data_IF_762560227396
#
_entry.id   IF_762560227396
#
_cell.length_a   1.000
_cell.length_b   1.000
_cell.length_c   1.000
_cell.angle_alpha   90.00
_cell.angle_beta   90.00
_cell.angle_gamma   90.00
#
_symmetry.space_group_name_H-M   'P 1'
#
loop_
_entity.id
_entity.type
_entity.pdbx_description
1 polymer ?
#
# COMPACT_ATOMS: atom_id res chain seq x y z
N UNK A 1 -0.28 27.47 -4.92
CA UNK A 1 -1.08 26.28 -5.25
C UNK A 1 0.12 25.03 -4.78
N UNK A 2 -0.49 23.99 -4.45
CA UNK A 2 0.32 22.71 -3.67
C UNK A 2 0.09 21.86 -5.21
N UNK A 3 1.11 21.51 -5.90
CA UNK A 3 0.87 20.84 -7.08
C UNK A 3 0.98 19.39 -6.43
N UNK A 4 0.25 18.41 -6.68
CA UNK A 4 0.35 16.92 -6.52
C UNK A 4 1.40 16.65 -7.15
N UNK A 5 2.15 15.38 -6.40
CA UNK A 5 2.92 14.87 -6.80
C UNK A 5 2.75 13.47 -6.66
N UNK A 6 3.50 12.57 -7.82
CA UNK A 6 3.38 11.28 -8.01
C UNK A 6 4.64 10.45 -7.33
N UNK A 7 3.95 9.54 -6.20
CA UNK A 7 4.53 8.88 -5.35
C UNK A 7 4.18 6.96 -5.48
N UNK A 8 5.23 6.38 -5.70
CA UNK A 8 5.30 4.69 -5.90
C UNK A 8 5.06 4.43 -4.11
N UNK A 9 4.33 4.04 -3.66
CA UNK A 9 4.24 3.33 -2.22
C UNK A 9 3.87 1.95 -2.33
N UNK A 10 5.33 0.97 -2.03
CA UNK A 10 5.49 -0.18 -2.31
C UNK A 10 4.93 -0.61 -0.40
N UNK A 11 3.66 -1.48 -0.14
CA UNK A 11 3.36 -1.90 0.53
C UNK A 11 3.91 -3.38 1.22
N UNK A 12 4.55 -4.03 1.81
CA UNK A 12 4.68 -5.52 2.14
C UNK A 12 3.90 -5.75 3.09
N UNK A 13 3.07 -7.35 2.83
CA UNK A 13 1.92 -7.55 3.85
C UNK A 13 2.68 -9.53 3.54
N UNK A 14 2.15 -9.65 4.21
CA UNK A 14 2.27 -11.26 4.54
C UNK A 14 0.77 -12.18 4.10
N UNK A 15 0.48 -12.71 3.51
CA UNK A 15 -0.50 -13.65 3.25
C UNK A 15 -0.79 -14.88 3.74
N UNK A 16 -1.93 -15.12 4.44
CA UNK A 16 -2.14 -16.25 5.33
C UNK A 16 -2.46 -17.37 4.71
N UNK A 17 -2.37 -17.40 3.56
CA UNK A 17 -3.09 -19.00 2.98
C UNK A 17 -1.85 -19.00 1.80
N UNK A 18 -1.47 -18.23 0.92
CA UNK A 18 0.02 -18.46 0.43
C UNK A 18 0.80 -18.49 1.36
N UNK A 19 0.83 -18.37 2.41
CA UNK A 19 1.84 -18.25 3.83
C UNK A 19 3.67 -17.45 2.87
N UNK A 20 3.31 -16.64 2.04
CA UNK A 20 4.65 -15.71 2.12
C UNK A 20 4.17 -14.53 1.66
N UNK A 21 5.39 -13.92 2.03
CA UNK A 21 5.64 -12.33 1.69
C UNK A 21 5.25 -11.73 0.48
N UNK A 22 4.38 -10.89 0.44
CA UNK A 22 4.22 -9.89 -0.84
C UNK A 22 4.76 -8.91 -0.72
N UNK A 23 4.62 -8.37 -1.71
CA UNK A 23 4.85 -6.69 -2.28
C UNK A 23 3.67 -5.83 -2.97
N UNK A 24 2.71 -5.07 -2.51
CA UNK A 24 2.12 -4.30 -4.06
C UNK A 24 2.51 -2.88 -4.15
N UNK A 25 2.70 -2.55 -5.00
CA UNK A 25 2.47 -1.39 -5.67
C UNK A 25 1.50 -0.14 -5.99
N UNK A 26 1.24 0.99 -5.11
CA UNK A 26 0.80 1.90 -5.28
C UNK A 26 1.08 2.56 -6.07
N UNK A 27 0.83 3.24 -6.82
CA UNK A 27 0.56 4.72 -7.54
C UNK A 27 -0.35 6.13 -6.56
N UNK A 28 0.21 6.76 -6.15
CA UNK A 28 -0.50 7.84 -5.00
C UNK A 28 -0.05 9.28 -6.10
N UNK A 29 -1.53 9.78 -6.15
CA UNK A 29 -0.78 11.49 -6.49
C UNK A 29 -0.86 12.16 -4.85
N UNK A 30 -0.02 12.32 -3.98
CA UNK A 30 -0.26 13.33 -3.00
C UNK A 30 0.70 14.63 -2.95
N UNK A 31 0.03 15.17 -1.85
CA UNK A 31 1.12 16.53 -1.67
C UNK A 31 2.11 16.34 -1.24
N UNK A 32 2.47 15.53 -0.32
CA UNK A 32 3.61 15.08 0.56
C UNK A 32 3.61 13.39 0.90
N UNK A 33 4.69 12.84 0.99
CA UNK A 33 4.95 11.57 1.03
C UNK A 33 3.75 10.84 2.40
N UNK A 34 3.49 12.13 3.24
CA UNK A 34 2.54 11.05 4.62
C UNK A 34 1.10 10.86 3.98
N UNK A 35 0.88 11.34 3.09
CA UNK A 35 -0.32 11.66 2.23
C UNK A 35 -0.67 10.60 1.70
N UNK A 36 1.11 10.27 0.62
CA UNK A 36 0.66 9.25 0.00
C UNK A 36 0.88 7.99 0.34
N UNK A 37 1.25 7.68 1.45
CA UNK A 37 1.17 6.45 2.53
C UNK A 37 -0.15 5.80 3.44
N UNK A 38 -0.94 7.42 3.72
CA UNK A 38 -2.67 7.12 3.91
C UNK A 38 -3.49 6.85 2.91
N UNK A 39 -3.36 7.36 1.70
CA UNK A 39 -3.86 6.82 0.35
C UNK A 39 -3.62 5.38 0.12
N UNK A 40 -2.49 5.34 0.36
CA UNK A 40 -2.14 3.24 -0.04
C UNK A 40 -2.54 2.61 0.61
N UNK A 41 -2.72 3.41 2.07
CA UNK A 41 -2.97 2.13 3.50
C UNK A 41 -4.65 1.70 2.96
N UNK A 42 -5.60 2.95 2.49
CA UNK A 42 -6.76 2.69 1.71
C UNK A 42 -6.91 2.02 0.85
N UNK A 43 -6.11 2.30 -0.35
CA UNK A 43 -6.01 1.26 -1.46
C UNK A 43 -6.09 -0.24 -1.04
N UNK A 44 -4.49 -0.23 -0.03
CA UNK A 44 -4.77 -1.84 0.28
C UNK A 44 -5.77 -2.68 1.27
N UNK A 45 -6.90 -1.12 1.95
CA UNK A 45 -7.28 -2.04 2.85
C UNK A 45 -8.97 -2.21 1.86
N UNK A 46 -8.92 -1.69 0.70
CA UNK A 46 -10.22 -1.94 -0.37
C UNK A 46 -9.51 -3.34 -1.23
N UNK A 47 -8.29 -3.33 -1.62
CA UNK A 47 -7.83 -4.47 -2.17
C UNK A 47 -7.95 -5.61 -1.28
N UNK A 48 -7.76 -5.93 -0.39
CA UNK A 48 -8.01 -6.98 0.87
C UNK A 48 -9.66 -7.19 0.32
N UNK A 49 -10.46 -6.39 0.99
CA UNK A 49 -11.87 -6.37 0.60
C UNK A 49 -12.45 -6.95 -0.57
N UNK A 50 -11.71 -6.49 -1.49
CA UNK A 50 -11.76 -7.61 -3.04
C UNK A 50 -12.04 -8.95 -3.06
N UNK A 51 -11.09 -9.14 -2.31
CA UNK A 51 -10.42 -10.69 -2.40
C UNK A 51 -11.44 -11.37 -1.49
N UNK A 52 -12.33 -11.84 -2.63
CA UNK A 52 -13.35 -12.90 -1.29
C UNK A 52 -12.80 -14.34 -0.61
N UNK A 53 -11.41 -14.10 -0.67
CA UNK A 53 -10.73 -15.20 0.22
C UNK A 53 -10.70 -15.27 1.50
N UNK A 54 -11.12 -15.67 2.57
CA UNK A 54 -11.07 -15.67 3.76
C UNK A 54 -9.19 -16.24 4.49
N UNK A 55 -8.46 -15.26 3.50
CA UNK A 55 -7.24 -15.47 4.02
C UNK A 55 -6.85 -13.99 4.44
N UNK A 56 -5.95 -13.61 5.53
CA UNK A 56 -5.88 -12.79 6.48
C UNK A 56 -4.48 -12.29 5.90
N UNK A 57 -4.26 -10.45 5.20
CA UNK A 57 -3.52 -9.98 4.94
C UNK A 57 -2.62 -9.32 6.09
N UNK A 58 -1.28 -9.56 6.45
CA UNK A 58 -1.12 -8.47 7.81
C UNK A 58 0.11 -7.65 6.94
N UNK A 59 -0.05 -6.49 6.55
CA UNK A 59 0.66 -5.26 6.49
C UNK A 59 1.97 -5.45 7.46
N UNK A 60 3.40 -5.20 6.70
CA UNK A 60 4.61 -5.06 7.49
C UNK A 60 4.92 -3.27 7.29
N UNK A 61 4.11 -2.85 8.59
CA UNK A 61 4.33 -1.34 8.65
C UNK A 61 5.59 -1.15 8.88
N UNK A 62 6.95 -1.50 9.08
CA UNK A 62 8.13 -1.13 9.38
C UNK A 62 9.14 -1.78 7.57
N UNK A 63 8.12 -1.86 6.75
CA UNK A 63 8.90 -2.18 5.35
C UNK A 63 8.29 -1.45 4.46
N UNK A 64 7.06 -0.55 4.71
CA UNK A 64 6.40 0.35 3.65
C UNK A 64 7.98 1.52 3.18
N UNK A 65 7.74 1.26 1.89
CA UNK A 65 8.99 2.17 1.44
C UNK A 65 8.05 3.34 0.35
N UNK A 66 8.73 4.20 0.29
CA UNK A 66 7.83 5.15 -0.63
C UNK A 66 8.85 6.10 -1.33
N UNK A 67 8.70 6.17 -2.66
CA UNK A 67 9.69 6.56 -3.66
C UNK A 67 8.89 7.57 -4.21
N UNK A 68 9.46 9.18 -4.15
CA UNK A 68 8.75 10.13 -4.88
C UNK A 68 9.32 9.86 -6.64
N UNK A 69 8.00 10.01 -7.40
CA UNK A 69 8.07 9.49 -9.22
C UNK A 69 7.98 10.84 -10.22
#
# INVERSE_FOLDING_TARGET
MSSLKKFKVTIPYFDSGTKKEHTVDFLIDAKDPAGAVSSAREKFDAYEKSSHASWVRIIREDGIRVEEK
#
